data_IF_617128896957
#
_entry.id   IF_617128896957
#
_cell.length_a   1.000
_cell.length_b   1.000
_cell.length_c   1.000
_cell.angle_alpha   90.00
_cell.angle_beta   90.00
_cell.angle_gamma   90.00
#
_symmetry.space_group_name_H-M   'P 1'
#
loop_
_entity.id
_entity.type
_entity.pdbx_description
1 polymer ?
#
# COMPACT_ATOMS: atom_id res chain seq x y z
N UNK A 1 -15.77 -11.35 -19.06
CA UNK A 1 -14.52 -10.38 -19.20
C UNK A 1 -14.01 -10.29 -17.97
N UNK A 2 -13.19 -10.70 -16.99
CA UNK A 2 -12.69 -10.56 -15.37
C UNK A 2 -13.21 -8.87 -15.37
N UNK A 3 -13.90 -8.48 -13.81
CA UNK A 3 -14.06 -7.51 -13.81
C UNK A 3 -12.61 -7.34 -13.18
N UNK A 4 -11.69 -6.82 -13.86
CA UNK A 4 -9.91 -6.14 -12.77
C UNK A 4 -10.12 -6.01 -11.64
N UNK A 5 -10.04 -6.15 -10.28
CA UNK A 5 -9.84 -6.34 -9.16
C UNK A 5 -8.68 -5.62 -8.86
N UNK A 6 -8.28 -5.01 -7.77
CA UNK A 6 -6.95 -4.91 -7.78
C UNK A 6 -6.26 -5.82 -7.15
N UNK A 7 -6.62 -6.50 -6.20
CA UNK A 7 -5.85 -8.25 -5.72
C UNK A 7 -5.63 -8.84 -7.08
N UNK A 8 -6.15 -8.95 -8.12
CA UNK A 8 -6.14 -9.78 -9.21
C UNK A 8 -4.91 -9.31 -9.78
N UNK A 9 -4.93 -7.70 -10.24
CA UNK A 9 -3.29 -7.45 -10.90
C UNK A 9 -2.61 -7.27 -10.17
N UNK A 10 -2.38 -7.45 -8.69
CA UNK A 10 -1.08 -7.64 -8.08
C UNK A 10 -0.82 -8.66 -8.42
N UNK A 11 -1.63 -9.47 -8.29
CA UNK A 11 -1.54 -11.27 -8.20
C UNK A 11 -0.57 -11.45 -9.52
N UNK A 12 -1.27 -11.56 -10.16
CA UNK A 12 -0.81 -11.44 -11.66
C UNK A 12 0.75 -10.59 -12.17
N UNK A 13 1.10 -9.71 -11.40
CA UNK A 13 2.51 -8.95 -10.63
C UNK A 13 3.09 -9.90 -9.73
N UNK A 14 3.03 -10.53 -9.33
CA UNK A 14 3.38 -11.70 -8.89
C UNK A 14 3.57 -11.29 -6.78
N UNK A 15 2.66 -10.16 -6.98
CA UNK A 15 2.27 -9.50 -5.61
C UNK A 15 1.24 -10.21 -4.78
N UNK A 16 1.44 -11.38 -3.96
CA UNK A 16 0.85 -11.98 -3.18
C UNK A 16 1.47 -12.25 -1.47
N UNK A 17 0.68 -12.49 -0.67
CA UNK A 17 0.29 -12.52 0.51
C UNK A 17 1.61 -13.73 0.62
N UNK A 18 2.77 -13.58 1.98
CA UNK A 18 3.88 -14.30 2.01
C UNK A 18 2.71 -16.06 2.35
N UNK A 19 1.45 -16.49 2.72
CA UNK A 19 0.83 -17.81 2.16
C UNK A 19 0.23 -18.00 1.12
N UNK A 20 0.69 -17.28 -0.24
CA UNK A 20 0.34 -17.82 -1.59
C UNK A 20 -1.00 -17.16 -1.41
N UNK A 21 -1.88 -16.27 -0.90
CA UNK A 21 -3.07 -16.00 -1.23
C UNK A 21 -3.16 -14.40 -1.74
N UNK A 22 -4.28 -14.04 -2.91
CA UNK A 22 -4.64 -12.62 -2.90
C UNK A 22 -4.62 -11.98 -1.64
N UNK A 23 -4.22 -10.69 -2.08
CA UNK A 23 -4.69 -9.37 -1.34
C UNK A 23 -6.07 -9.26 -0.81
N UNK A 24 -6.95 -8.95 0.43
CA UNK A 24 -8.25 -8.34 0.68
C UNK A 24 -8.18 -6.96 -0.06
N UNK A 25 -8.97 -6.23 -0.31
CA UNK A 25 -9.21 -4.97 -0.28
C UNK A 25 -8.84 -3.99 0.49
N UNK A 26 -9.19 -4.29 1.43
CA UNK A 26 -8.74 -3.78 2.71
C UNK A 26 -7.85 -3.56 3.18
N UNK A 27 -6.74 -4.59 2.64
CA UNK A 27 -5.30 -4.44 3.20
C UNK A 27 -4.44 -3.90 2.27
N UNK A 28 -4.94 -3.84 0.54
CA UNK A 28 -4.98 -2.84 -0.62
C UNK A 28 -4.88 -1.72 0.08
N UNK A 29 -6.15 -1.02 0.16
CA UNK A 29 -6.16 -0.09 0.98
C UNK A 29 -5.30 0.40 1.79
N UNK A 30 -5.30 -0.59 2.50
CA UNK A 30 -4.15 -0.05 3.81
C UNK A 30 -3.14 0.08 3.61
N UNK A 31 -2.12 -0.81 2.52
CA UNK A 31 -0.96 -0.32 1.82
C UNK A 31 -0.93 0.89 1.31
N UNK A 32 -1.63 1.06 0.69
CA UNK A 32 -1.81 2.40 -0.60
C UNK A 32 -1.87 3.76 0.10
N UNK A 33 -2.62 3.50 1.42
CA UNK A 33 -2.98 4.56 1.97
C UNK A 33 -2.02 5.06 3.12
N UNK A 34 -1.01 4.57 3.50
CA UNK A 34 0.23 4.56 4.30
C UNK A 34 1.14 5.78 4.02
N UNK A 35 1.04 6.63 5.04
CA UNK A 35 1.69 7.74 5.06
C UNK A 35 3.48 7.47 4.80
N UNK A 36 4.02 6.04 5.12
CA UNK A 36 4.96 6.01 5.06
C UNK A 36 5.65 5.70 4.23
N UNK A 37 4.90 5.28 3.43
CA UNK A 37 5.47 5.15 1.87
C UNK A 37 6.11 6.32 1.52
N UNK A 38 5.47 7.68 1.47
CA UNK A 38 5.67 9.13 1.29
C UNK A 38 6.58 9.62 2.26
N UNK A 39 7.23 8.90 3.10
CA UNK A 39 8.33 9.91 3.74
C UNK A 39 7.69 10.53 5.29
N UNK A 40 6.13 10.16 5.41
CA UNK A 40 5.12 10.42 6.74
C UNK A 40 5.10 9.39 7.87
N UNK A 41 4.77 9.93 9.04
CA UNK A 41 3.77 8.44 9.82
C UNK A 41 2.92 9.10 10.71
N UNK A 42 2.33 8.10 11.41
CA UNK A 42 0.95 8.42 11.96
C UNK A 42 1.62 7.95 13.63
N UNK A 43 1.58 9.01 14.31
CA UNK A 43 1.75 8.91 15.94
C UNK A 43 0.99 10.01 16.58
N UNK A 44 0.30 8.83 17.76
CA UNK A 44 -1.13 9.95 18.12
C UNK A 44 -2.21 10.33 17.00
N UNK A 45 -2.36 9.69 16.53
CA UNK A 45 -3.08 10.14 14.99
C UNK A 45 -2.79 11.40 14.60
N UNK A 46 -1.87 12.00 14.66
CA UNK A 46 -1.55 12.92 14.15
C UNK A 46 -0.15 12.43 12.95
N UNK A 47 -0.13 13.38 11.95
CA UNK A 47 0.55 13.16 10.72
C UNK A 47 2.12 14.22 10.97
N UNK A 48 3.56 13.22 10.85
CA UNK A 48 4.71 13.56 11.18
C UNK A 48 5.34 13.34 9.66
N UNK A 49 6.32 14.31 9.83
CA UNK A 49 7.52 14.07 8.79
C UNK A 49 8.26 12.89 9.48
N UNK A 50 8.86 12.20 8.55
CA UNK A 50 9.63 11.24 9.09
C UNK A 50 11.19 11.33 8.11
N UNK A 51 12.43 10.80 8.72
CA UNK A 51 14.11 11.09 8.49
C UNK A 51 14.26 9.81 7.62
N UNK A 52 13.00 9.34 7.18
CA UNK A 52 13.40 7.95 6.28
C UNK A 52 13.26 8.50 4.74
N UNK A 53 14.17 7.99 3.73
CA UNK A 53 13.94 8.16 2.32
C UNK A 53 12.78 7.59 1.89
N UNK A 54 11.89 8.17 1.12
CA UNK A 54 10.28 7.75 0.75
C UNK A 54 10.45 6.85 -0.04
N UNK A 55 9.86 5.74 -0.12
CA UNK A 55 10.00 5.06 -1.29
C UNK A 55 9.02 5.19 -2.52
N UNK A 56 7.86 6.32 -2.85
CA UNK A 56 7.53 6.98 -3.71
C UNK A 56 7.08 8.13 -3.53
N UNK A 57 7.33 8.94 -4.35
CA UNK A 57 7.15 10.14 -4.04
C UNK A 57 5.71 10.78 -3.77
N UNK A 58 5.27 11.47 -3.47
CA UNK A 58 4.18 12.28 -3.19
C UNK A 58 3.84 13.02 -3.97
N UNK A 59 2.46 11.91 -5.17
CA UNK A 59 1.80 12.89 -5.93
C UNK A 59 0.49 13.79 -5.53
N UNK A 60 0.96 15.20 -6.13
CA UNK A 60 -0.04 15.96 -5.82
C UNK A 60 -1.65 16.02 -6.40
#
# INVERSE_FOLDING_TARGET
MSTYAAADFLKENGAITRGGKLFKDDKIKSILQNPFYYGHFRYNSELHEGRHTPIVSKSL
#
